data_IF_225483647361
#
_entry.id   IF_225483647361
#
_cell.length_a   1.000
_cell.length_b   1.000
_cell.length_c   1.000
_cell.angle_alpha   90.00
_cell.angle_beta   90.00
_cell.angle_gamma   90.00
#
_symmetry.space_group_name_H-M   'P 1'
#
loop_
_entity.id
_entity.type
_entity.pdbx_description
1 polymer ?
#
# COMPACT_ATOMS: atom_id res chain seq x y z
N UNK A 1 -6.30 7.67 -14.89
CA UNK A 1 -5.86 7.33 -13.06
C UNK A 1 -5.10 6.43 -13.13
N UNK A 2 -4.30 6.65 -11.52
CA UNK A 2 -3.24 5.60 -11.17
C UNK A 2 -3.41 5.05 -9.88
N UNK A 3 -3.31 3.80 -9.98
CA UNK A 3 -3.05 3.13 -8.62
C UNK A 3 -1.69 2.79 -7.87
N UNK A 4 -1.66 3.70 -6.76
CA UNK A 4 -0.03 3.98 -6.00
C UNK A 4 -0.49 2.72 -4.66
N UNK A 5 0.27 1.69 -4.87
CA UNK A 5 0.53 0.92 -3.58
C UNK A 5 1.66 1.51 -2.81
N UNK A 6 1.16 1.32 -1.59
CA UNK A 6 2.06 2.33 -0.30
C UNK A 6 2.21 0.54 0.71
N UNK A 7 3.37 -0.19 0.63
CA UNK A 7 3.28 -1.24 1.33
C UNK A 7 4.47 -1.15 2.06
N UNK A 8 4.48 -1.85 3.19
CA UNK A 8 5.69 -2.10 4.27
C UNK A 8 5.30 -2.72 5.31
N UNK A 9 5.85 -2.99 6.47
CA UNK A 9 5.66 -3.84 7.63
C UNK A 9 4.56 -2.75 8.81
N UNK A 10 4.20 -3.23 9.37
CA UNK A 10 3.29 -2.59 10.71
C UNK A 10 3.96 -1.86 11.10
N UNK A 11 3.52 -0.04 11.44
CA UNK A 11 4.35 0.61 12.15
C UNK A 11 5.35 1.02 11.44
N UNK A 12 5.57 0.80 10.04
CA UNK A 12 6.53 1.65 9.27
C UNK A 12 6.32 2.91 8.67
N UNK A 13 5.02 3.40 9.06
CA UNK A 13 4.49 4.33 8.50
C UNK A 13 4.04 5.04 7.06
N UNK A 14 3.32 3.60 6.27
CA UNK A 14 2.18 3.93 5.60
C UNK A 14 1.62 4.99 5.66
N UNK A 15 0.30 4.45 6.49
CA UNK A 15 -0.90 5.50 6.44
C UNK A 15 -0.48 7.10 6.57
N UNK A 16 0.56 7.20 7.26
CA UNK A 16 0.98 8.51 7.59
C UNK A 16 1.71 9.07 6.13
N UNK A 17 2.49 8.29 5.17
CA UNK A 17 2.94 8.76 3.97
C UNK A 17 1.24 8.92 3.07
N UNK A 18 0.60 7.79 3.25
CA UNK A 18 -0.42 7.70 2.84
C UNK A 18 -1.54 9.26 2.89
N UNK A 19 -1.67 9.43 4.17
CA UNK A 19 -2.46 10.83 4.22
C UNK A 19 -1.60 11.72 3.60
N UNK A 20 -0.64 12.16 3.54
CA UNK A 20 -0.16 12.99 3.02
C UNK A 20 0.19 13.27 1.70
N UNK A 21 0.19 11.82 0.90
CA UNK A 21 0.12 12.06 -0.60
C UNK A 21 -1.37 11.78 -1.20
N UNK A 22 -2.36 11.34 -0.61
CA UNK A 22 -3.16 11.35 -0.93
C UNK A 22 -4.17 12.84 -1.32
N UNK A 23 -4.00 13.56 -0.70
CA UNK A 23 -4.44 14.89 -1.24
C UNK A 23 -3.94 16.16 -2.47
N UNK A 24 -2.53 15.34 -2.48
CA UNK A 24 -1.75 15.73 -3.22
C UNK A 24 -2.04 15.72 -5.00
N UNK A 25 -2.80 14.63 -5.00
CA UNK A 25 -3.32 14.47 -5.93
C UNK A 25 -5.01 14.09 -6.17
N UNK A 26 -5.87 14.30 -5.04
CA UNK A 26 -7.02 14.22 -4.89
C UNK A 26 -7.72 12.72 -5.15
N UNK A 27 -6.93 11.77 -4.30
CA UNK A 27 -6.96 10.54 -4.58
C UNK A 27 -7.52 10.15 -4.10
N UNK A 28 -8.36 8.77 -4.11
CA UNK A 28 -9.52 8.01 -2.91
C UNK A 28 -8.53 7.20 -1.94
N UNK A 29 -8.60 7.22 -0.89
CA UNK A 29 -7.42 5.98 -0.05
C UNK A 29 -8.29 5.01 0.80
N UNK A 30 -7.65 4.06 0.06
CA UNK A 30 -8.38 2.67 0.52
C UNK A 30 -6.87 2.05 1.45
N UNK A 31 -7.41 2.00 2.62
CA UNK A 31 -6.74 1.50 4.03
C UNK A 31 -7.19 -0.12 4.15
N UNK A 32 -6.51 -0.93 4.42
CA UNK A 32 -6.38 -2.26 4.78
C UNK A 32 -7.09 -2.58 6.12
N UNK A 33 -6.98 -1.83 7.20
CA UNK A 33 -7.46 -1.76 8.80
C UNK A 33 -9.23 -1.62 7.69
N UNK A 34 -9.34 -0.47 7.41
CA UNK A 34 -10.78 -0.21 6.92
C UNK A 34 -11.72 -1.44 6.24
N UNK A 35 -10.95 -1.57 5.58
CA UNK A 35 -11.66 -3.15 4.53
C UNK A 35 -11.56 -4.23 5.36
N UNK A 36 -10.28 -4.35 6.35
CA UNK A 36 -11.10 -5.89 6.96
C UNK A 36 -11.61 -5.55 8.05
N UNK A 37 -12.26 -4.46 8.31
CA UNK A 37 -13.19 -3.99 9.22
C UNK A 37 -14.37 -4.21 8.84
N UNK A 38 -14.64 -3.66 7.72
CA UNK A 38 -16.11 -3.89 6.85
C UNK A 38 -15.95 -5.22 6.34
N UNK A 39 -15.49 -6.03 6.53
CA UNK A 39 -15.59 -7.17 5.67
C UNK A 39 -15.78 -8.44 6.74
N UNK A 40 -15.72 -7.74 7.70
CA UNK A 40 -15.10 -8.51 9.24
C UNK A 40 -14.09 -9.71 8.90
N UNK A 41 -13.64 -9.86 8.62
CA UNK A 41 -11.95 -10.70 8.30
C UNK A 41 -10.65 -10.36 8.57
N UNK A 42 -10.43 -10.68 9.57
CA UNK A 42 -9.55 -10.86 10.76
C UNK A 42 -8.29 -11.56 10.36
N UNK A 43 -8.30 -12.57 9.40
CA UNK A 43 -7.40 -13.54 9.15
C UNK A 43 -6.38 -13.25 8.61
N UNK A 44 -5.23 -13.45 9.22
CA UNK A 44 -3.87 -13.04 8.51
C UNK A 44 -2.78 -14.00 8.59
N UNK A 45 -3.57 -15.35 7.90
CA UNK A 45 -3.32 -16.58 7.36
C UNK A 45 -2.63 -15.96 5.86
N UNK A 46 -1.45 -17.06 5.55
CA UNK A 46 -0.90 -16.75 3.97
C UNK A 46 -2.61 -16.67 3.46
N UNK A 47 -3.76 -17.32 3.48
CA UNK A 47 -4.75 -17.57 2.69
C UNK A 47 -5.81 -16.30 2.91
N UNK A 48 -5.80 -15.83 4.17
CA UNK A 48 -6.21 -14.12 4.64
C UNK A 48 -6.13 -12.97 3.95
N UNK A 49 -4.66 -13.20 4.12
CA UNK A 49 -4.20 -12.21 3.43
C UNK A 49 -4.07 -12.42 1.92
N UNK A 50 -4.31 -13.71 1.01
CA UNK A 50 -4.76 -13.42 -0.11
C UNK A 50 -5.91 -12.82 -0.42
N UNK A 51 -6.84 -13.54 0.40
CA UNK A 51 -7.92 -12.67 0.17
C UNK A 51 -8.04 -11.26 0.35
N UNK A 52 -7.48 -10.91 1.17
CA UNK A 52 -7.29 -8.88 1.50
C UNK A 52 -6.85 -8.75 0.15
N UNK A 53 -5.62 -8.95 -0.39
CA UNK A 53 -4.82 -8.81 -1.39
C UNK A 53 -6.59 -8.17 -2.72
N UNK A 54 -6.92 -9.54 -2.96
CA UNK A 54 -8.08 -9.44 -3.51
C UNK A 54 -9.23 -8.52 -3.58
N UNK A 55 -9.55 -8.21 -2.09
CA UNK A 55 -10.61 -7.65 -1.61
C UNK A 55 -10.23 -5.96 -2.34
N UNK A 56 -8.92 -5.68 -1.53
CA UNK A 56 -8.39 -3.97 -1.88
C UNK A 56 -8.22 -3.91 -3.35
N UNK A 57 -7.58 -5.07 -4.43
CA UNK A 57 -7.30 -5.16 -5.59
C UNK A 57 -9.16 -4.80 -6.46
N UNK A 58 -10.17 -5.54 -5.90
CA UNK A 58 -11.78 -5.17 -6.27
C UNK A 58 -12.03 -3.95 -6.29
N UNK A 59 -11.83 -3.23 -5.15
CA UNK A 59 -12.22 -1.96 -4.79
C UNK A 59 -11.14 -0.79 -5.30
N UNK A 60 -10.13 -1.42 -5.54
CA UNK A 60 -9.10 -0.14 -6.16
C UNK A 60 -9.36 -0.17 -7.72
N UNK A 61 -9.81 -0.80 -8.19
CA UNK A 61 -9.87 -1.14 -9.63
C UNK A 61 -10.87 -0.41 -10.10
N UNK A 62 -12.28 -0.48 -8.75
CA UNK A 62 -13.70 -0.02 -9.24
C UNK A 62 -12.89 1.39 -8.61
N UNK A 63 -12.42 1.98 -7.92
CA UNK A 63 -12.66 3.68 -7.71
C UNK A 63 -11.85 4.05 -8.76
N UNK A 64 -10.99 3.53 -9.52
CA UNK A 64 -10.41 3.66 -10.67
C UNK A 64 -10.99 4.09 -12.13
N UNK A 65 -11.77 3.09 -12.15
CA UNK A 65 -12.48 3.20 -13.07
C UNK A 65 -13.67 4.19 -13.13
N UNK A 66 -13.83 4.46 -11.82
CA UNK A 66 -15.07 5.89 -11.41
C UNK A 66 -14.22 7.15 -11.42
N UNK A 67 -13.04 7.04 -12.05
CA UNK A 67 -12.38 7.94 -12.47
C UNK A 67 -11.43 8.71 -11.36
N UNK A 68 -10.90 7.89 -10.37
CA UNK A 68 -10.55 7.97 -9.03
C UNK A 68 -9.06 7.53 -9.13
N UNK A 69 -7.76 8.79 -8.83
CA UNK A 69 -6.67 8.29 -8.10
C UNK A 69 -6.79 7.84 -6.80
N UNK A 70 -5.96 6.36 -6.77
CA UNK A 70 -6.45 5.33 -5.71
C UNK A 70 -4.82 5.64 -4.77
N UNK A 71 -4.79 5.70 -3.73
CA UNK A 71 -3.77 5.39 -2.70
C UNK A 71 -4.24 4.46 -1.50
N UNK A 72 -3.56 3.51 -1.78
CA UNK A 72 -4.02 2.10 -1.10
C UNK A 72 -2.73 1.69 0.08
N UNK A 73 -2.85 1.37 0.73
CA UNK A 73 -2.03 1.68 2.07
C UNK A 73 -2.14 -0.19 2.61
N UNK A 74 -1.17 -1.32 2.61
CA UNK A 74 -1.01 -2.30 3.34
C UNK A 74 -0.05 -3.47 3.16
N UNK A 75 -0.12 -4.12 4.05
CA UNK A 75 1.41 -4.75 4.28
C UNK A 75 1.61 -5.43 2.72
N UNK A 76 1.23 -6.20 2.21
CA UNK A 76 1.44 -6.98 0.82
C UNK A 76 2.31 -7.72 1.36
N UNK A 77 2.43 -8.80 2.21
CA UNK A 77 3.88 -9.36 2.35
C UNK A 77 4.11 -10.23 1.63
N UNK A 78 4.12 -10.73 0.71
CA UNK A 78 4.26 -11.72 -0.40
C UNK A 78 4.16 -11.50 -2.16
N UNK A 79 5.11 -12.35 -2.76
CA UNK A 79 4.86 -11.91 -4.12
C UNK A 79 3.81 -12.45 -4.79
N UNK A 80 2.79 -13.34 -4.07
CA UNK A 80 1.88 -13.49 -4.43
C UNK A 80 0.72 -12.65 -4.01
N UNK A 81 0.12 -11.97 -3.24
CA UNK A 81 -0.37 -11.06 -2.77
C UNK A 81 -0.24 -9.36 -3.51
N UNK A 82 1.12 -9.32 -3.98
CA UNK A 82 1.69 -8.40 -4.81
C UNK A 82 1.10 -8.62 -6.53
N UNK A 83 0.72 -9.80 -6.69
CA UNK A 83 0.71 -10.19 -8.20
C UNK A 83 -0.86 -9.90 -8.25
N UNK A 84 -1.67 -9.85 -7.09
CA UNK A 84 -3.33 -9.65 -7.09
C UNK A 84 -3.55 -8.79 -7.24
N UNK A 85 -2.53 -7.71 -6.73
CA UNK A 85 -2.77 -5.69 -6.37
C UNK A 85 -2.54 -5.13 -7.89
N UNK A 86 -3.20 -4.62 -8.35
CA UNK A 86 -2.76 -3.91 -9.94
C UNK A 86 -2.24 -2.67 -9.64
N UNK A 87 -1.19 -2.69 -9.15
CA UNK A 87 -0.74 -1.38 -8.95
C UNK A 87 -0.10 -0.97 -10.23
N UNK A 88 -0.03 0.59 -10.12
CA UNK A 88 0.28 1.27 -11.63
C UNK A 88 2.48 1.73 -10.88
N UNK A 89 2.16 1.60 -9.15
CA UNK A 89 3.06 2.57 -8.51
C UNK A 89 3.56 2.37 -7.88
N UNK A 90 4.87 1.59 -7.02
CA UNK A 90 4.91 0.71 -5.85
C UNK A 90 5.43 1.59 -4.96
N UNK A 91 5.26 2.03 -3.71
CA UNK A 91 6.15 2.49 -3.08
C UNK A 91 6.52 1.59 -1.83
N UNK A 92 7.84 1.67 -1.24
CA UNK A 92 8.24 0.43 -0.14
C UNK A 92 8.28 1.21 0.79
N UNK A 93 7.94 1.21 1.92
CA UNK A 93 8.22 1.50 2.94
C UNK A 93 9.06 0.81 4.13
N UNK A 94 10.10 0.78 3.67
CA UNK A 94 11.32 0.11 4.38
C UNK A 94 11.64 1.03 5.89
N UNK A 95 11.17 1.50 6.31
CA UNK A 95 11.69 2.01 7.60
C UNK A 95 11.95 1.20 9.18
N UNK A 96 11.43 -0.15 9.21
CA UNK A 96 12.01 -0.33 10.21
C UNK A 96 12.08 -1.82 9.65
N UNK A 97 13.05 -2.84 10.28
CA UNK A 97 13.43 -4.23 9.70
C UNK A 97 12.33 -5.10 10.20
N UNK A 98 11.78 -5.05 11.76
CA UNK A 98 10.39 -6.21 12.05
C UNK A 98 9.09 -5.10 12.13
N UNK A 99 8.24 -5.45 12.15
CA UNK A 99 7.03 -4.58 12.90
C UNK A 99 6.53 -5.53 14.52
N UNK A 100 5.63 -4.98 14.19
CA UNK A 100 5.50 -5.42 15.90
C UNK A 100 4.44 -7.13 16.09
N UNK A 101 4.37 -7.82 14.63
CA UNK A 101 3.74 -9.13 14.57
C UNK A 101 4.81 -10.28 14.13
N UNK A 102 5.42 -11.46 14.89
CA UNK A 102 5.90 -12.27 14.24
C UNK A 102 5.78 -12.25 13.07
N UNK A 103 4.48 -13.11 12.95
CA UNK A 103 4.01 -13.90 12.07
C UNK A 103 4.13 -13.19 10.42
N UNK A 104 3.66 -12.13 10.51
CA UNK A 104 3.75 -10.93 9.58
C UNK A 104 5.51 -10.69 9.18
N UNK A 105 6.42 -10.44 10.50
CA UNK A 105 7.90 -10.26 10.03
C UNK A 105 8.17 -11.59 9.37
N UNK A 106 8.12 -13.18 9.47
CA UNK A 106 8.51 -14.16 8.80
C UNK A 106 7.63 -14.13 7.24
N UNK A 107 6.43 -13.61 7.54
CA UNK A 107 5.89 -14.02 6.16
C UNK A 107 6.12 -12.41 4.86
N UNK A 108 6.66 -11.63 5.62
CA UNK A 108 7.13 -10.68 4.49
C UNK A 108 8.61 -11.15 3.90
N UNK A 109 8.19 -10.88 2.37
CA UNK A 109 9.58 -10.81 1.73
C UNK A 109 9.44 -9.60 0.86
N UNK A 110 10.74 -9.03 0.92
CA UNK A 110 11.29 -8.05 0.37
C UNK A 110 10.73 -7.86 -0.82
N UNK A 111 10.07 -6.58 -1.79
CA UNK A 111 10.01 -6.38 -2.97
C UNK A 111 11.01 -6.44 -3.78
N UNK A 112 11.29 -7.48 -5.30
CA UNK A 112 12.10 -7.10 -6.14
C UNK A 112 11.72 -5.98 -6.98
N UNK A 113 10.53 -5.70 -7.09
CA UNK A 113 9.84 -4.35 -7.77
C UNK A 113 9.79 -2.86 -6.83
N UNK A 114 9.93 -2.55 -7.34
CA UNK A 114 9.18 -1.01 -6.68
C UNK A 114 9.59 0.04 -7.25
N UNK A 115 8.89 1.25 -6.95
CA UNK A 115 9.50 2.61 -7.86
C UNK A 115 10.15 3.61 -7.08
N UNK A 116 9.76 3.28 -5.88
CA UNK A 116 10.25 4.26 -4.62
C UNK A 116 10.41 3.69 -3.17
N UNK A 117 11.24 3.86 -2.78
CA UNK A 117 12.10 3.21 -1.74
C UNK A 117 12.19 4.19 -0.58
N UNK A 118 11.11 4.23 0.41
CA UNK A 118 11.16 5.20 1.42
C UNK A 118 12.36 4.21 2.98
N UNK A 119 12.81 4.94 3.29
CA UNK A 119 14.07 4.28 4.51
C UNK A 119 14.18 5.19 5.67
N UNK A 120 13.13 6.35 5.49
CA UNK A 120 13.45 6.85 6.70
C UNK A 120 11.41 7.87 7.08
N UNK A 121 11.02 7.93 8.09
CA UNK A 121 9.61 8.31 8.44
C UNK A 121 9.77 9.72 8.65
N UNK A 122 9.62 10.37 6.94
CA UNK A 122 9.62 11.55 7.24
C UNK A 122 8.45 12.07 5.89
N UNK A 123 7.21 11.44 5.72
CA UNK A 123 6.21 11.85 5.12
C UNK A 123 6.22 13.15 4.20
N UNK A 124 6.38 14.06 5.10
CA UNK A 124 5.60 15.76 4.58
C UNK A 124 6.57 15.75 3.51
N UNK A 125 8.08 15.56 3.70
CA UNK A 125 9.19 15.82 2.44
C UNK A 125 9.09 14.73 1.50
N UNK A 126 8.31 13.48 1.71
CA UNK A 126 8.81 12.23 0.73
C UNK A 126 7.87 12.41 0.16
N UNK A 127 6.42 12.73 0.65
CA UNK A 127 5.34 12.90 -0.45
C UNK A 127 5.21 13.72 -1.66
N UNK A 128 5.94 14.90 -1.63
CA UNK A 128 6.30 15.64 -2.81
C UNK A 128 6.88 15.59 -3.82
N UNK A 129 7.65 14.41 -2.84
CA UNK A 129 9.18 13.59 -3.73
C UNK A 129 8.33 12.58 -4.61
N UNK A 130 7.31 11.45 -4.11
CA UNK A 130 6.82 10.57 -4.69
C UNK A 130 5.73 11.20 -5.58
N UNK A 131 5.14 12.40 -5.57
CA UNK A 131 4.10 12.58 -6.57
C UNK A 131 5.18 13.30 -7.99
N UNK A 132 5.97 14.00 -7.26
CA UNK A 132 6.39 14.50 -8.35
C UNK A 132 6.95 13.04 -9.61
N UNK A 133 7.64 12.20 -8.94
CA UNK A 133 8.23 11.18 -9.76
C UNK A 133 7.15 10.06 -9.99
N UNK A 134 5.45 9.99 -10.08
CA UNK A 134 5.04 8.91 -9.72
C UNK A 134 3.90 9.99 -11.03
N UNK A 135 3.39 10.77 -10.62
CA UNK A 135 2.48 11.21 -11.25
C UNK A 135 2.80 12.80 -12.29
N UNK A 136 3.60 13.45 -12.02
CA UNK A 136 3.79 14.43 -13.45
C UNK A 136 4.60 13.54 -14.45
N UNK A 137 5.30 12.62 -14.21
CA UNK A 137 5.54 11.85 -15.17
C UNK A 137 4.96 10.12 -16.32
N UNK A 138 3.92 10.40 -15.64
CA UNK A 138 3.25 9.08 -15.96
C UNK A 138 2.50 9.45 -17.09
#
# INVERSE_FOLDING_TARGET
MKIILIMGLPGAGKTTLANELAPMVNAKRLNADEVRKAANDWDFSEEGRKRQAKRMADFALKLKEEGNYVVADFICPTPEARSLFPADYIVWVDTIKEGRFDDTNKMFIKPDKFDFHVTSQDAKNLAPKIYELSLIHI
#
